data_IF_883176614219
#
_entry.id   IF_883176614219
#
_cell.length_a   1.000
_cell.length_b   1.000
_cell.length_c   1.000
_cell.angle_alpha   90.00
_cell.angle_beta   90.00
_cell.angle_gamma   90.00
#
_symmetry.space_group_name_H-M   'P 1'
#
loop_
_entity.id
_entity.type
_entity.pdbx_description
1 polymer ?
#
# COMPACT_ATOMS: atom_id res chain seq x y z
N UNK A 1 -24.22 173.50 -5.37
CA UNK A 1 -25.91 172.41 -4.78
C UNK A 1 -25.87 170.95 -5.60
N UNK A 2 -26.22 171.12 -6.90
CA UNK A 2 -26.60 170.20 -7.49
C UNK A 2 -25.24 169.42 -7.20
N UNK A 3 -23.85 169.56 -7.65
CA UNK A 3 -22.89 168.82 -7.67
C UNK A 3 -22.74 167.99 -6.34
N UNK A 4 -23.69 168.09 -5.28
CA UNK A 4 -23.44 167.53 -3.65
C UNK A 4 -24.71 166.02 -3.78
N UNK A 5 -25.96 167.26 -4.10
CA UNK A 5 -26.91 165.74 -4.48
C UNK A 5 -26.77 164.88 -5.51
N UNK A 6 -25.77 164.79 -6.18
CA UNK A 6 -25.45 164.18 -7.89
C UNK A 6 -24.24 162.90 -6.83
N UNK A 7 -23.13 163.61 -5.94
CA UNK A 7 -22.73 162.81 -5.42
C UNK A 7 -23.14 161.95 -4.39
N UNK A 8 -24.67 162.38 -3.85
CA UNK A 8 -25.19 161.91 -2.81
C UNK A 8 -26.31 160.35 -3.75
N UNK A 9 -26.70 160.89 -4.72
CA UNK A 9 -27.29 159.87 -5.32
C UNK A 9 -26.76 158.88 -5.61
N UNK A 10 -25.44 158.91 -6.27
CA UNK A 10 -24.22 157.98 -6.91
C UNK A 10 -23.77 157.05 -5.72
N UNK A 11 -23.38 157.85 -4.27
CA UNK A 11 -23.28 157.06 -3.33
C UNK A 11 -24.73 156.12 -2.87
N UNK A 12 -25.77 156.46 -2.64
CA UNK A 12 -26.49 155.41 -2.39
C UNK A 12 -27.02 154.42 -3.59
N UNK A 13 -26.39 154.85 -4.80
CA UNK A 13 -26.60 153.63 -5.85
C UNK A 13 -25.64 152.66 -5.86
N UNK A 14 -24.34 153.21 -5.19
CA UNK A 14 -23.32 152.51 -4.58
C UNK A 14 -23.56 151.82 -3.64
N UNK A 15 -23.88 152.23 -2.94
CA UNK A 15 -24.91 151.31 -1.67
C UNK A 15 -25.64 150.20 -1.99
N UNK A 16 -27.09 150.56 -2.72
CA UNK A 16 -27.70 149.31 -3.44
C UNK A 16 -27.16 148.80 -3.91
N UNK A 17 -26.47 148.85 -4.67
CA UNK A 17 -25.33 147.94 -5.65
C UNK A 17 -24.39 146.95 -4.33
N UNK A 18 -24.22 147.29 -3.36
CA UNK A 18 -23.27 146.41 -2.88
C UNK A 18 -24.23 145.83 -1.58
N UNK A 19 -25.41 145.80 -1.53
CA UNK A 19 -26.35 145.47 -0.79
C UNK A 19 -26.98 144.05 -1.52
N UNK A 20 -27.31 144.60 -3.19
CA UNK A 20 -27.61 143.65 -3.88
C UNK A 20 -26.14 142.60 -4.09
N UNK A 21 -25.13 142.98 -3.84
CA UNK A 21 -23.73 141.89 -4.39
C UNK A 21 -23.27 141.48 -2.83
N UNK A 22 -24.04 141.65 -2.05
CA UNK A 22 -23.67 141.22 -0.22
C UNK A 22 -25.07 140.28 -0.21
N UNK A 23 -25.99 140.37 -0.82
CA UNK A 23 -27.20 139.41 -0.86
C UNK A 23 -27.00 138.56 -1.93
N UNK A 24 -26.00 138.69 -2.78
CA UNK A 24 -25.74 137.14 -3.73
C UNK A 24 -24.89 136.52 -3.18
N UNK A 25 -23.52 137.23 -2.54
CA UNK A 25 -22.70 136.47 -1.92
C UNK A 25 -23.44 135.59 -0.91
N UNK A 26 -24.06 136.02 -0.02
CA UNK A 26 -24.78 135.25 1.19
C UNK A 26 -25.92 134.09 0.71
N UNK A 27 -26.57 134.37 -0.69
CA UNK A 27 -27.30 133.37 -1.24
C UNK A 27 -26.03 132.04 -1.99
N UNK A 28 -24.94 132.67 -2.67
CA UNK A 28 -24.04 131.74 -2.89
C UNK A 28 -23.25 130.85 -2.07
N UNK A 29 -22.72 131.95 -0.62
CA UNK A 29 -22.51 130.98 0.19
C UNK A 29 -23.58 129.84 1.19
N UNK A 30 -24.82 130.39 1.17
CA UNK A 30 -25.66 129.55 1.49
C UNK A 30 -25.58 127.90 0.68
N UNK A 31 -25.99 128.05 -0.97
CA UNK A 31 -25.70 127.29 -1.74
C UNK A 31 -24.50 126.52 -1.86
N UNK A 32 -23.45 127.49 -1.19
CA UNK A 32 -22.06 126.16 -0.85
C UNK A 32 -22.10 125.53 0.23
N UNK A 33 -22.67 126.03 1.36
CA UNK A 33 -22.65 125.66 2.37
C UNK A 33 -23.94 124.20 2.05
N UNK A 34 -24.94 124.13 1.51
CA UNK A 34 -25.65 122.75 0.86
C UNK A 34 -25.48 121.79 0.56
N UNK A 35 -24.34 122.56 -0.73
CA UNK A 35 -23.75 121.67 -1.58
C UNK A 35 -22.70 120.72 -0.91
N UNK A 36 -21.92 121.63 0.67
CA UNK A 36 -20.82 120.70 1.19
C UNK A 36 -21.58 119.64 2.45
N UNK A 37 -22.68 120.26 2.51
CA UNK A 37 -23.72 119.49 3.66
C UNK A 37 -24.15 117.73 2.94
N UNK A 38 -24.22 118.28 1.56
CA UNK A 38 -24.86 116.81 0.67
C UNK A 38 -23.53 116.32 0.58
N UNK A 39 -22.56 116.47 -0.15
CA UNK A 39 -20.77 115.63 0.04
C UNK A 39 -20.39 115.17 1.01
N UNK A 40 -20.75 115.90 2.36
CA UNK A 40 -20.35 114.73 3.40
C UNK A 40 -21.37 113.80 3.87
N UNK A 41 -22.65 113.94 3.54
CA UNK A 41 -23.79 112.63 3.50
C UNK A 41 -23.26 111.66 2.24
N UNK A 42 -22.82 112.12 1.36
CA UNK A 42 -22.71 111.18 0.23
C UNK A 42 -21.47 110.88 0.45
N UNK A 43 -20.21 111.41 1.25
CA UNK A 43 -19.00 110.56 1.91
C UNK A 43 -19.33 109.63 3.04
N UNK A 44 -20.48 109.82 3.83
CA UNK A 44 -20.65 109.16 5.00
C UNK A 44 -21.34 107.75 4.22
N UNK A 45 -22.37 107.94 3.27
CA UNK A 45 -22.80 106.77 2.50
C UNK A 45 -22.03 105.58 1.81
N UNK A 46 -20.97 106.41 1.24
CA UNK A 46 -19.95 105.67 0.42
C UNK A 46 -18.82 105.03 1.66
N UNK A 47 -18.33 105.52 2.68
CA UNK A 47 -17.43 105.07 3.92
C UNK A 47 -17.90 103.75 4.27
N UNK A 48 -19.97 103.53 4.72
CA UNK A 48 -20.56 102.60 4.77
C UNK A 48 -20.65 101.67 3.84
N UNK A 49 -21.06 101.92 2.34
CA UNK A 49 -21.01 100.96 1.97
C UNK A 49 -18.94 100.08 1.43
N UNK A 50 -18.01 100.89 1.64
CA UNK A 50 -17.08 100.33 1.66
C UNK A 50 -17.01 99.03 2.92
N UNK A 51 -17.14 99.77 4.03
CA UNK A 51 -17.08 98.94 5.12
C UNK A 51 -18.18 97.35 4.65
N UNK A 52 -19.40 97.46 4.58
CA UNK A 52 -20.49 96.86 4.26
C UNK A 52 -19.06 95.60 3.18
N UNK A 53 -18.48 96.37 2.17
CA UNK A 53 -17.93 95.18 1.25
C UNK A 53 -16.58 94.94 2.14
N UNK A 54 -16.09 95.50 2.40
CA UNK A 54 -14.97 95.04 3.45
C UNK A 54 -15.46 93.49 3.75
N UNK A 55 -16.86 93.53 4.58
CA UNK A 55 -16.61 92.40 5.22
C UNK A 55 -17.63 91.42 4.51
N UNK A 56 -18.17 91.69 3.58
CA UNK A 56 -18.86 91.11 2.71
C UNK A 56 -17.42 90.21 2.06
N UNK A 57 -16.01 90.90 1.61
CA UNK A 57 -15.06 90.08 1.06
C UNK A 57 -14.40 89.22 2.21
N UNK A 58 -14.15 89.72 3.37
CA UNK A 58 -13.49 89.04 4.12
C UNK A 58 -14.15 87.96 4.56
N UNK A 59 -16.00 87.57 4.95
CA UNK A 59 -16.47 86.18 4.75
C UNK A 59 -16.59 85.48 3.42
N UNK A 60 -16.31 86.13 1.95
CA UNK A 60 -16.15 85.03 0.86
C UNK A 60 -14.81 84.11 1.11
N UNK A 61 -13.28 85.01 1.49
CA UNK A 61 -12.23 84.32 2.10
C UNK A 61 -12.55 83.60 2.79
N UNK A 62 -13.13 84.02 4.17
CA UNK A 62 -13.41 82.38 5.04
C UNK A 62 -14.03 81.56 3.92
N UNK A 63 -15.06 81.64 3.83
CA UNK A 63 -15.46 80.66 2.85
C UNK A 63 -14.79 79.81 2.04
N UNK A 64 -14.38 80.23 1.50
CA UNK A 64 -13.53 79.93 0.10
C UNK A 64 -12.16 79.10 0.90
N UNK A 65 -11.65 79.90 2.02
CA UNK A 65 -10.66 78.79 2.68
C UNK A 65 -11.29 77.18 3.23
N UNK A 66 -12.49 77.37 3.79
CA UNK A 66 -13.33 76.19 4.66
C UNK A 66 -13.32 75.35 3.25
N UNK A 67 -13.76 76.12 1.79
CA UNK A 67 -13.92 74.99 0.52
C UNK A 67 -12.55 74.72 0.05
N UNK A 68 -11.30 74.67 -0.20
CA UNK A 68 -10.31 74.41 0.02
C UNK A 68 -9.97 73.43 0.73
N UNK A 69 -9.97 73.57 2.03
CA UNK A 69 -9.80 72.84 3.55
C UNK A 69 -11.03 71.65 2.66
N UNK A 70 -11.84 71.50 2.63
CA UNK A 70 -13.02 70.39 2.31
C UNK A 70 -12.63 69.43 1.30
N UNK A 71 -12.48 70.14 0.24
CA UNK A 71 -11.31 69.91 -1.18
C UNK A 71 -10.12 68.92 -1.02
N UNK A 72 -9.58 69.49 0.14
CA UNK A 72 -8.18 68.85 0.24
C UNK A 72 -8.17 67.53 1.27
N UNK A 73 -9.31 67.65 2.29
CA UNK A 73 -10.01 66.48 2.66
C UNK A 73 -10.55 65.08 1.75
N UNK A 74 -11.27 65.95 0.55
CA UNK A 74 -12.02 65.16 0.06
C UNK A 74 -10.82 64.41 -1.26
N UNK A 75 -9.57 64.90 -1.38
CA UNK A 75 -8.72 64.61 -2.00
C UNK A 75 -7.76 63.12 -0.95
N UNK A 76 -7.82 63.56 0.15
CA UNK A 76 -6.82 62.41 0.86
C UNK A 76 -8.04 61.21 1.45
N UNK A 77 -9.38 61.46 1.24
CA UNK A 77 -9.97 60.00 1.34
C UNK A 77 -10.24 59.42 -0.01
N UNK A 78 -10.25 60.21 -1.20
CA UNK A 78 -10.32 59.74 -2.23
C UNK A 78 -9.09 58.66 -2.53
N UNK A 79 -7.69 59.26 -2.23
CA UNK A 79 -6.25 58.74 -2.56
C UNK A 79 -6.37 57.79 -1.34
N UNK A 80 -7.00 57.35 -0.04
CA UNK A 80 -6.63 56.44 0.70
C UNK A 80 -8.22 55.17 0.40
N UNK A 81 -9.00 55.61 -0.50
CA UNK A 81 -10.20 54.80 -1.40
C UNK A 81 -9.45 53.82 -1.94
N UNK A 82 -8.65 54.50 -3.08
CA UNK A 82 -7.83 53.96 -3.99
C UNK A 82 -6.73 53.10 -3.52
N UNK A 83 -6.08 53.40 -2.67
CA UNK A 83 -5.54 52.45 -1.91
C UNK A 83 -5.88 50.77 -1.34
N UNK A 84 -7.06 51.10 -1.06
CA UNK A 84 -7.89 49.94 -0.46
C UNK A 84 -8.73 49.37 -1.47
N UNK A 85 -9.24 49.89 -2.68
CA UNK A 85 -8.96 49.04 -4.21
C UNK A 85 -8.08 48.61 -4.64
N UNK A 86 -6.92 48.99 -4.68
CA UNK A 86 -5.78 48.13 -5.13
C UNK A 86 -5.16 46.54 -4.01
N UNK A 87 -5.30 47.24 -3.00
CA UNK A 87 -5.05 45.91 -1.62
C UNK A 87 -6.03 45.09 -2.20
N UNK A 88 -7.51 45.27 -2.45
CA UNK A 88 -8.41 44.20 -2.71
C UNK A 88 -8.10 43.78 -3.81
N UNK A 89 -7.92 43.95 -5.17
CA UNK A 89 -7.59 43.85 -6.08
C UNK A 89 -6.48 42.57 -6.39
N UNK A 90 -5.30 43.62 -5.38
CA UNK A 90 -4.09 42.22 -5.11
C UNK A 90 -4.37 40.55 -4.28
N UNK A 91 -5.66 41.09 -3.08
CA UNK A 91 -5.82 39.66 -2.51
C UNK A 91 -6.87 39.27 -3.29
N UNK A 92 -7.87 39.89 -3.93
CA UNK A 92 -8.99 38.81 -4.97
C UNK A 92 -7.55 38.07 -5.85
N UNK A 93 -6.67 38.70 -6.68
CA UNK A 93 -5.60 37.66 -7.42
C UNK A 93 -4.60 36.53 -7.22
N UNK A 94 -4.37 37.29 -5.80
CA UNK A 94 -3.90 36.12 -4.97
C UNK A 94 -4.71 34.62 -4.60
N UNK A 95 -5.82 35.30 -4.22
CA UNK A 95 -6.88 33.76 -3.72
C UNK A 95 -7.57 33.44 -5.03
N UNK A 96 -7.74 34.16 -6.44
CA UNK A 96 -7.84 33.15 -7.39
C UNK A 96 -6.77 32.43 -7.71
N UNK A 97 -5.50 32.68 -7.80
CA UNK A 97 -4.31 31.82 -7.89
C UNK A 97 -4.66 30.56 -6.80
N UNK A 98 -4.34 30.84 -5.49
CA UNK A 98 -4.71 29.81 -4.51
C UNK A 98 -5.94 28.48 -5.34
N UNK A 99 -6.86 30.01 -5.38
CA UNK A 99 -8.00 28.56 -5.72
C UNK A 99 -7.42 27.92 -7.19
N UNK A 100 -6.92 28.61 -8.22
CA UNK A 100 -6.26 27.19 -9.36
C UNK A 100 -5.56 26.47 -8.73
N UNK A 101 -4.71 27.11 -7.94
CA UNK A 101 -3.43 25.35 -7.31
C UNK A 101 -4.71 24.29 -6.94
N UNK A 102 -5.31 25.11 -5.91
CA UNK A 102 -6.84 23.88 -5.37
C UNK A 102 -7.14 22.85 -5.89
N UNK A 103 -7.83 23.66 -7.52
CA UNK A 103 -8.34 22.42 -8.40
C UNK A 103 -7.29 21.71 -8.64
N UNK A 104 -6.23 22.23 -9.56
CA UNK A 104 -5.40 21.49 -10.11
C UNK A 104 -5.05 19.91 -9.28
N UNK A 105 -4.56 20.32 -7.59
CA UNK A 105 -4.27 19.39 -6.65
C UNK A 105 -5.28 18.05 -7.06
N UNK A 106 -6.61 18.90 -6.79
CA UNK A 106 -7.63 17.84 -6.71
C UNK A 106 -7.99 17.08 -7.91
N UNK A 107 -7.76 17.46 -9.31
CA UNK A 107 -7.26 16.70 -10.32
C UNK A 107 -6.36 15.75 -10.26
N UNK A 108 -5.47 15.95 -9.86
CA UNK A 108 -4.59 14.75 -9.56
C UNK A 108 -4.67 14.20 -8.50
N UNK A 109 -5.73 14.31 -7.81
CA UNK A 109 -6.11 13.38 -6.87
C UNK A 109 -7.29 12.81 -7.08
N UNK A 110 -8.10 13.15 -8.08
CA UNK A 110 -8.94 12.19 -8.87
C UNK A 110 -8.47 11.15 -9.77
N UNK A 111 -7.53 11.62 -10.06
CA UNK A 111 -6.38 10.62 -11.02
C UNK A 111 -5.38 10.01 -10.74
N UNK A 112 -5.65 10.37 -9.48
CA UNK A 112 -4.43 9.11 -9.05
C UNK A 112 -5.46 8.13 -7.61
N UNK A 113 -6.73 8.46 -7.59
CA UNK A 113 -7.41 7.61 -7.13
C UNK A 113 -8.16 6.43 -8.15
N UNK A 114 -8.22 6.93 -9.26
CA UNK A 114 -8.73 6.03 -10.47
C UNK A 114 -7.46 5.11 -11.03
N UNK A 115 -6.26 5.37 -10.78
CA UNK A 115 -5.29 4.64 -10.95
C UNK A 115 -5.08 3.60 -9.89
N UNK A 116 -5.17 4.08 -8.81
CA UNK A 116 -5.16 3.00 -7.16
C UNK A 116 -6.29 2.15 -7.21
N UNK A 117 -7.73 2.60 -8.05
CA UNK A 117 -8.99 1.64 -7.85
C UNK A 117 -8.50 0.28 -9.54
N UNK A 118 -8.03 0.89 -10.32
CA UNK A 118 -8.00 0.21 -11.28
C UNK A 118 -6.51 -0.88 -10.91
N UNK A 119 -5.42 -0.58 -10.52
CA UNK A 119 -4.52 -1.63 -9.48
C UNK A 119 -5.34 -2.30 -8.87
N UNK A 120 -6.17 -1.86 -7.88
CA UNK A 120 -6.98 -3.02 -6.93
C UNK A 120 -7.91 -4.04 -7.62
N UNK A 121 -8.43 -3.72 -8.52
CA UNK A 121 -9.05 -4.29 -9.96
C UNK A 121 -8.09 -5.46 -10.20
N UNK A 122 -7.42 -4.53 -10.70
CA UNK A 122 -6.31 -6.22 -11.51
C UNK A 122 -5.52 -6.94 -9.94
N UNK A 123 -5.30 -6.93 -9.00
CA UNK A 123 -4.89 -7.77 -7.75
C UNK A 123 -5.71 -8.02 -7.80
N UNK A 124 -7.19 -7.78 -7.57
CA UNK A 124 -8.41 -8.86 -7.33
C UNK A 124 -8.54 -10.16 -8.25
N UNK A 125 -8.84 -9.43 -9.38
CA UNK A 125 -8.58 -10.59 -10.34
C UNK A 125 -7.35 -11.60 -10.42
N UNK A 126 -6.51 -11.17 -9.85
CA UNK A 126 -4.99 -12.10 -10.03
C UNK A 126 -5.30 -12.80 -8.81
N UNK A 127 -5.78 -12.57 -7.86
CA UNK A 127 -5.60 -13.51 -6.58
C UNK A 127 -6.81 -14.55 -7.01
N UNK A 128 -7.62 -13.86 -7.71
CA UNK A 128 -9.00 -14.52 -8.33
C UNK A 128 -8.38 -16.38 -9.12
N UNK A 129 -7.49 -15.86 -9.54
CA UNK A 129 -7.10 -16.70 -10.70
C UNK A 129 -6.07 -17.30 -10.17
N UNK A 130 -5.26 -16.64 -8.87
CA UNK A 130 -4.35 -17.51 -8.01
C UNK A 130 -5.31 -18.26 -7.33
N UNK A 131 -6.44 -18.12 -6.69
CA UNK A 131 -7.18 -18.92 -6.22
C UNK A 131 -7.76 -20.07 -6.82
N UNK A 132 -8.15 -20.12 -7.99
CA UNK A 132 -8.49 -21.11 -9.18
C UNK A 132 -7.45 -22.12 -9.35
N UNK A 133 -6.35 -21.42 -9.40
CA UNK A 133 -4.97 -22.33 -9.82
C UNK A 133 -4.93 -23.31 -8.76
N UNK A 134 -5.06 -22.75 -7.09
CA UNK A 134 -4.64 -23.77 -6.66
C UNK A 134 -5.78 -24.79 -6.09
N UNK A 135 -6.83 -24.91 -6.14
CA UNK A 135 -7.84 -25.73 -6.13
C UNK A 135 -7.36 -26.84 -7.22
N UNK A 136 -7.39 -26.23 -8.81
CA UNK A 136 -6.50 -27.53 -9.83
C UNK A 136 -5.46 -27.89 -9.20
N UNK A 137 -4.52 -27.50 -8.80
CA UNK A 137 -3.44 -28.06 -8.24
C UNK A 137 -3.97 -29.22 -6.83
N UNK A 138 -4.41 -28.82 -6.48
CA UNK A 138 -5.23 -30.06 -5.23
C UNK A 138 -6.27 -31.05 -5.50
N UNK A 139 -6.74 -30.83 -6.62
CA UNK A 139 -7.22 -32.16 -7.49
C UNK A 139 -5.97 -32.66 -8.18
N UNK A 140 -5.20 -32.31 -8.83
CA UNK A 140 -3.97 -32.77 -9.10
C UNK A 140 -3.30 -33.68 -8.26
N UNK A 141 -2.72 -33.10 -7.23
CA UNK A 141 -2.72 -33.60 -5.86
C UNK A 141 -2.85 -34.91 -5.56
N UNK A 142 -4.41 -34.33 -5.88
CA UNK A 142 -5.26 -35.78 -5.19
C UNK A 142 -5.36 -37.00 -5.96
N UNK A 143 -4.95 -36.56 -7.07
CA UNK A 143 -5.14 -38.19 -7.73
C UNK A 143 -3.96 -38.49 -8.15
N UNK A 144 -2.71 -37.83 -7.91
CA UNK A 144 -1.51 -38.26 -7.80
C UNK A 144 -0.90 -39.30 -6.63
N UNK A 145 -2.16 -38.64 -5.52
CA UNK A 145 -1.80 -39.59 -4.13
C UNK A 145 -2.34 -40.68 -4.11
N UNK A 146 -3.71 -40.72 -5.10
CA UNK A 146 -3.99 -42.39 -5.44
C UNK A 146 -3.45 -42.95 -6.56
N UNK A 147 -2.77 -42.61 -7.27
CA UNK A 147 -1.94 -43.06 -8.55
C UNK A 147 -0.72 -43.78 -7.48
N UNK A 148 -0.56 -43.07 -6.63
CA UNK A 148 0.92 -43.77 -6.27
C UNK A 148 0.22 -44.71 -5.30
N UNK A 149 -0.68 -44.52 -4.26
CA UNK A 149 -1.59 -45.34 -3.31
C UNK A 149 -1.67 -46.65 -4.66
N UNK A 150 -2.35 -46.26 -5.64
CA UNK A 150 -2.38 -48.16 -6.42
C UNK A 150 -1.50 -48.43 -6.96
N UNK A 151 -0.17 -47.77 -7.09
CA UNK A 151 1.33 -48.46 -7.69
C UNK A 151 1.94 -48.80 -6.73
N UNK A 152 1.83 -48.46 -5.33
CA UNK A 152 2.58 -49.05 -4.39
C UNK A 152 1.54 -50.44 -3.86
N UNK A 153 0.32 -51.16 -4.11
CA UNK A 153 -0.43 -51.64 -3.95
C UNK A 153 0.28 -52.76 -5.12
N UNK A 154 0.38 -52.40 -6.91
CA UNK A 154 0.61 -52.93 -7.72
C UNK A 154 2.16 -54.25 -7.16
N UNK A 155 2.90 -52.94 -7.30
CA UNK A 155 4.43 -53.02 -6.96
C UNK A 155 4.16 -54.51 -5.20
N UNK A 156 3.45 -53.97 -4.62
CA UNK A 156 3.35 -55.50 -3.17
C UNK A 156 3.11 -56.43 -4.01
N UNK A 157 2.15 -56.54 -4.37
CA UNK A 157 1.04 -57.76 -4.93
C UNK A 157 1.94 -58.81 -6.04
N UNK A 158 3.06 -57.72 -6.75
CA UNK A 158 3.81 -58.31 -7.63
C UNK A 158 5.32 -58.65 -7.06
N UNK A 159 5.70 -58.47 -5.99
CA UNK A 159 6.52 -58.46 -4.76
C UNK A 159 6.11 -60.25 -4.18
N UNK A 160 4.86 -60.11 -3.68
CA UNK A 160 4.49 -61.29 -3.14
C UNK A 160 4.63 -62.30 -3.94
N UNK A 161 3.65 -62.04 -5.46
CA UNK A 161 3.64 -63.08 -6.46
C UNK A 161 5.23 -63.71 -6.86
N UNK A 162 6.22 -62.74 -7.06
CA UNK A 162 8.00 -63.44 -7.21
C UNK A 162 8.23 -63.77 -5.68
N UNK A 163 7.66 -64.10 -4.40
CA UNK A 163 7.93 -64.32 -3.24
C UNK A 163 7.76 -65.84 -3.63
N UNK A 164 6.15 -65.87 -3.73
CA UNK A 164 5.82 -67.45 -4.08
C UNK A 164 6.02 -68.42 -5.09
N UNK A 165 6.39 -67.40 -6.55
CA UNK A 165 7.22 -68.13 -7.16
C UNK A 165 8.73 -68.71 -6.98
N UNK A 166 9.55 -68.06 -6.16
CA UNK A 166 10.98 -68.70 -5.41
C UNK A 166 10.92 -69.76 -4.78
N UNK A 167 9.66 -69.52 -3.87
CA UNK A 167 9.34 -70.57 -3.19
C UNK A 167 8.81 -72.01 -3.24
N UNK A 168 7.84 -71.86 -4.41
CA UNK A 168 7.67 -73.13 -5.06
C UNK A 168 8.99 -73.64 -5.81
N UNK A 169 9.44 -72.79 -6.48
CA UNK A 169 10.86 -73.30 -7.03
C UNK A 169 11.42 -73.92 -5.97
N UNK A 170 12.00 -72.81 -4.80
CA UNK A 170 12.32 -74.04 -3.74
C UNK A 170 12.14 -75.24 -3.11
N UNK A 171 11.15 -75.52 -3.09
CA UNK A 171 9.74 -76.67 -2.90
C UNK A 171 10.54 -77.57 -3.91
N UNK A 172 10.45 -77.47 -4.94
CA UNK A 172 10.79 -77.92 -5.87
C UNK A 172 12.41 -78.62 -6.21
N UNK A 173 13.29 -77.67 -6.23
CA UNK A 173 14.72 -77.88 -5.98
C UNK A 173 15.19 -78.42 -5.20
N UNK A 174 15.04 -78.29 -4.00
CA UNK A 174 15.46 -78.33 -3.04
C UNK A 174 15.79 -79.74 -2.41
N UNK A 175 14.89 -80.95 -2.23
CA UNK A 175 15.34 -81.78 -1.84
C UNK A 175 16.24 -82.39 -2.66
N UNK A 176 15.74 -82.84 -4.31
CA UNK A 176 16.69 -83.36 -5.28
C UNK A 176 18.29 -82.75 -4.92
N UNK A 177 18.21 -81.98 -5.14
CA UNK A 177 19.94 -80.83 -4.52
C UNK A 177 20.56 -81.17 -3.24
N UNK A 178 19.74 -81.29 -2.15
CA UNK A 178 20.42 -81.61 -0.60
C UNK A 178 20.18 -83.36 -1.00
N UNK A 179 19.68 -84.42 -1.74
CA UNK A 179 19.72 -85.88 -1.98
C UNK A 179 21.27 -85.61 -2.47
N UNK A 180 21.60 -85.18 -3.93
CA UNK A 180 22.62 -85.52 -4.80
C UNK A 180 24.10 -84.63 -3.77
N UNK A 181 24.00 -83.78 -3.47
CA UNK A 181 25.21 -83.18 -2.58
C UNK A 181 25.28 -83.53 -1.42
N UNK A 182 24.04 -83.83 -0.75
CA UNK A 182 24.74 -83.63 0.91
C UNK A 182 24.05 -85.15 1.51
N UNK A 183 24.00 -85.81 0.56
CA UNK A 183 23.14 -87.42 1.13
C UNK A 183 21.51 -87.35 1.67
N UNK A 184 21.20 -86.37 1.69
CA UNK A 184 20.17 -85.54 2.66
C UNK A 184 18.72 -86.18 1.73
N UNK A 185 18.09 -87.10 2.19
CA UNK A 185 16.52 -87.24 1.44
C UNK A 185 15.55 -86.90 2.56
N UNK A 186 14.47 -85.75 1.70
CA UNK A 186 13.37 -85.47 2.39
C UNK A 186 12.24 -85.89 1.45
N UNK A 187 11.24 -86.72 1.84
CA UNK A 187 9.95 -86.55 0.74
C UNK A 187 9.42 -85.29 -0.03
N UNK A 188 9.00 -84.39 0.75
CA UNK A 188 8.47 -83.31 -0.04
C UNK A 188 9.00 -81.86 1.24
N UNK A 189 9.12 -80.72 1.15
CA UNK A 189 9.26 -79.84 1.99
C UNK A 189 7.92 -78.68 1.44
N UNK A 190 7.56 -78.08 2.56
CA UNK A 190 6.27 -77.37 2.52
C UNK A 190 6.57 -76.46 4.09
N UNK A 191 5.61 -75.03 3.78
CA UNK A 191 5.38 -74.05 4.34
C UNK A 191 4.98 -74.67 5.35
N UNK A 192 5.16 -74.69 7.09
CA UNK A 192 4.71 -74.89 8.05
C UNK A 192 5.11 -73.74 9.29
N UNK A 193 3.76 -73.47 10.27
CA UNK A 193 3.65 -72.40 11.40
C UNK A 193 4.01 -73.09 12.40
N UNK A 194 5.32 -72.66 13.20
CA UNK A 194 5.06 -73.04 14.75
C UNK A 194 4.57 -72.06 15.37
N UNK A 195 4.02 -72.06 16.47
CA UNK A 195 3.93 -70.85 17.98
C UNK A 195 5.15 -71.22 19.28
N UNK A 196 6.28 -70.02 18.99
CA UNK A 196 7.16 -69.92 19.98
C UNK A 196 6.88 -68.62 20.98
N UNK A 197 6.54 -69.11 22.54
CA UNK A 197 6.06 -67.73 23.01
C UNK A 197 5.27 -66.63 22.66
N UNK A 198 4.22 -67.31 22.26
CA UNK A 198 3.14 -66.73 21.61
C UNK A 198 2.79 -65.99 20.46
N UNK A 199 4.10 -65.81 19.64
CA UNK A 199 4.31 -65.31 18.38
C UNK A 199 4.45 -66.26 17.45
N UNK A 200 4.03 -66.21 16.23
CA UNK A 200 4.43 -67.51 15.07
C UNK A 200 5.17 -67.14 14.42
N UNK A 201 6.11 -68.36 14.42
CA UNK A 201 7.19 -68.44 13.45
C UNK A 201 6.69 -69.22 12.13
N UNK A 202 7.34 -68.81 11.24
CA UNK A 202 6.52 -69.17 9.73
C UNK A 202 8.19 -69.57 8.74
N UNK A 203 8.09 -70.91 8.63
CA UNK A 203 9.22 -71.46 8.00
C UNK A 203 8.82 -71.90 6.75
N UNK A 204 9.56 -71.47 5.54
CA UNK A 204 9.19 -71.53 4.29
C UNK A 204 9.36 -73.12 3.50
N UNK A 205 10.94 -73.32 4.17
CA UNK A 205 10.68 -75.10 3.73
C UNK A 205 10.82 -75.68 5.17
N UNK A 206 9.81 -76.40 5.14
CA UNK A 206 10.01 -77.69 6.53
C UNK A 206 9.73 -79.15 5.85
N UNK A 207 10.89 -79.99 5.94
CA UNK A 207 10.24 -81.41 5.94
C UNK A 207 11.48 -81.99 6.78
N UNK A 208 10.37 -83.58 7.24
CA UNK A 208 11.47 -84.44 7.43
C UNK A 208 12.09 -85.39 6.36
N UNK A 209 13.52 -85.83 7.15
CA UNK A 209 14.32 -86.38 6.50
C UNK A 209 15.04 -87.48 7.06
N UNK A 210 16.08 -88.16 6.06
CA UNK A 210 17.16 -89.11 6.64
C UNK A 210 18.40 -88.29 6.15
N UNK A 211 19.57 -88.29 7.02
CA UNK A 211 20.98 -88.45 6.03
C UNK A 211 22.05 -89.77 7.42
N UNK A 212 22.10 -90.81 6.22
CA UNK A 212 22.82 -91.93 6.51
C UNK A 212 21.79 -92.59 7.91
N UNK A 213 20.47 -92.88 8.15
CA UNK A 213 19.83 -93.21 8.55
C UNK A 213 19.57 -92.72 9.77
N UNK A 214 19.87 -91.58 9.84
CA UNK A 214 19.89 -91.06 11.48
C UNK A 214 18.34 -90.02 11.02
N UNK A 215 17.70 -89.27 11.73
CA UNK A 215 16.78 -88.80 11.45
C UNK A 215 16.71 -87.04 11.13
N UNK A 216 16.97 -86.86 10.23
CA UNK A 216 16.76 -84.94 10.56
C UNK A 216 15.73 -84.16 10.19
N UNK A 217 15.54 -82.69 10.17
CA UNK A 217 14.42 -82.33 9.58
C UNK A 217 15.10 -80.70 9.14
N UNK A 218 14.66 -80.37 7.75
CA UNK A 218 15.17 -79.27 6.38
C UNK A 218 14.26 -78.37 7.35
N UNK A 219 14.58 -76.82 8.48
CA UNK A 219 14.37 -75.68 8.12
C UNK A 219 14.92 -74.53 7.47
N UNK A 220 14.59 -74.32 6.60
CA UNK A 220 14.82 -73.28 5.90
C UNK A 220 14.01 -71.91 5.80
N UNK A 221 14.67 -70.89 4.96
CA UNK A 221 14.00 -69.71 4.35
C UNK A 221 14.85 -69.67 3.29
N UNK A 222 13.70 -69.13 2.49
CA UNK A 222 13.81 -68.59 1.17
C UNK A 222 13.78 -66.94 1.15
N UNK A 223 15.26 -66.60 0.10
CA UNK A 223 15.05 -65.06 -0.33
C UNK A 223 15.36 -65.15 -1.80
N UNK A 224 15.05 -63.88 -2.00
CA UNK A 224 15.50 -63.46 -3.41
C UNK A 224 16.89 -63.20 -3.32
N UNK A 225 17.84 -62.94 -2.51
CA UNK A 225 18.86 -62.66 -2.17
C UNK A 225 19.77 -63.02 -1.05
N UNK A 226 21.05 -63.89 -0.83
CA UNK A 226 21.25 -64.21 0.36
C UNK A 226 22.53 -63.77 0.87
N UNK A 227 22.70 -62.73 1.95
CA UNK A 227 23.63 -62.34 2.65
C UNK A 227 23.86 -63.08 4.01
N UNK A 228 24.94 -62.98 4.21
CA UNK A 228 25.47 -63.72 5.83
C UNK A 228 24.40 -63.35 6.90
N UNK A 229 24.06 -62.05 6.96
CA UNK A 229 23.43 -61.60 8.22
C UNK A 229 21.96 -62.52 7.72
N UNK A 230 21.41 -63.49 6.92
CA UNK A 230 20.35 -64.16 6.71
C UNK A 230 20.61 -65.32 7.50
N UNK A 231 21.77 -65.99 6.82
CA UNK A 231 22.36 -67.19 7.29
C UNK A 231 22.37 -67.17 8.76
N UNK A 232 22.85 -66.17 9.19
CA UNK A 232 22.87 -66.00 10.71
C UNK A 232 21.33 -66.21 11.65
N UNK A 233 20.40 -65.07 10.32
CA UNK A 233 19.02 -65.14 11.15
C UNK A 233 18.17 -66.54 11.53
N UNK A 234 18.49 -66.90 10.64
CA UNK A 234 17.66 -68.37 9.69
C UNK A 234 18.55 -69.74 11.24
N UNK A 235 19.60 -69.68 10.91
CA UNK A 235 20.19 -70.41 11.96
C UNK A 235 20.06 -70.25 13.38
N UNK A 236 19.96 -68.89 13.95
CA UNK A 236 19.10 -68.83 15.49
C UNK A 236 17.56 -68.98 15.23
N UNK A 237 16.66 -69.14 14.31
CA UNK A 237 15.64 -69.16 14.33
C UNK A 237 15.45 -71.11 14.44
N UNK A 238 15.89 -71.43 13.74
CA UNK A 238 16.29 -72.92 13.69
C UNK A 238 16.97 -73.66 15.19
N UNK A 239 18.11 -72.87 15.58
CA UNK A 239 18.10 -73.13 17.19
C UNK A 239 16.93 -72.99 18.10
N UNK A 240 15.97 -72.00 17.88
CA UNK A 240 15.10 -71.57 18.70
C UNK A 240 14.02 -72.48 18.59
N UNK A 241 13.71 -73.45 17.20
CA UNK A 241 12.88 -74.17 17.09
C UNK A 241 12.83 -75.69 17.10
N UNK A 242 14.71 -76.43 17.43
CA UNK A 242 14.65 -77.50 18.07
C UNK A 242 14.05 -78.31 19.21
N UNK A 243 13.85 -77.21 20.04
CA UNK A 243 12.57 -77.88 21.07
C UNK A 243 11.36 -79.07 20.39
N UNK A 244 11.45 -77.96 19.10
CA UNK A 244 9.71 -78.61 18.68
C UNK A 244 9.90 -79.23 17.43
N UNK A 245 11.14 -79.85 17.10
CA UNK A 245 11.37 -80.71 15.57
C UNK A 245 12.03 -82.04 16.58
N UNK A 246 11.87 -83.22 15.61
CA UNK A 246 12.22 -84.40 16.07
C UNK A 246 13.27 -84.74 15.20
N UNK A 247 14.19 -84.39 15.37
CA UNK A 247 15.64 -84.94 14.70
C UNK A 247 16.65 -83.25 14.55
N UNK A 248 17.76 -83.58 13.55
CA UNK A 248 18.80 -82.96 13.50
C UNK A 248 18.93 -81.93 12.53
N UNK A 249 18.14 -80.65 13.08
CA UNK A 249 18.26 -79.48 11.90
C UNK A 249 19.21 -79.68 11.18
N UNK A 250 18.41 -79.52 9.95
CA UNK A 250 19.44 -79.08 8.81
C UNK A 250 19.35 -77.63 8.56
N UNK A 251 19.88 -76.46 8.49
CA UNK A 251 19.64 -75.37 8.05
C UNK A 251 19.64 -74.84 6.39
N UNK A 252 18.71 -74.37 5.61
CA UNK A 252 18.91 -74.56 4.44
C UNK A 252 18.11 -72.62 4.25
N UNK A 253 19.21 -72.02 2.82
CA UNK A 253 18.64 -70.80 2.59
C UNK A 253 18.63 -71.06 0.87
N UNK A 254 17.42 -70.97 0.12
CA UNK A 254 17.31 -70.99 -1.09
C UNK A 254 17.00 -69.36 -1.46
N UNK A 255 17.72 -69.24 -2.83
CA UNK A 255 17.70 -67.63 -3.53
C UNK A 255 18.42 -67.30 -5.00
N UNK A 256 17.77 -66.97 -5.31
CA UNK A 256 18.17 -66.45 -6.48
C UNK A 256 19.62 -66.17 -6.72
N UNK A 257 19.92 -65.39 -5.93
CA UNK A 257 21.65 -64.69 -5.68
C UNK A 257 21.68 -65.51 -4.59
N UNK A 258 23.20 -65.61 -4.07
CA UNK A 258 23.73 -65.68 -2.95
C UNK A 258 25.41 -65.26 -2.90
N UNK A 259 25.01 -64.12 -1.90
CA UNK A 259 26.53 -63.07 -1.87
C UNK A 259 27.53 -63.85 -1.39
N UNK A 260 28.81 -63.65 -1.48
CA UNK A 260 29.92 -64.08 -1.11
C UNK A 260 29.93 -64.12 0.61
N UNK A 261 29.69 -63.53 1.35
CA UNK A 261 29.62 -63.25 2.81
C UNK A 261 28.71 -64.34 3.09
N UNK A 262 27.59 -64.63 2.75
CA UNK A 262 26.32 -65.85 3.13
C UNK A 262 27.32 -67.12 3.12
N UNK A 263 27.72 -67.12 1.50
CA UNK A 263 28.75 -68.45 1.47
C UNK A 263 30.15 -68.77 2.93
N UNK A 264 30.27 -68.00 3.23
CA UNK A 264 31.44 -67.49 4.58
C UNK A 264 30.79 -68.04 5.35
N UNK A 265 29.92 -67.37 5.93
CA UNK A 265 28.86 -67.43 6.76
C UNK A 265 28.22 -68.94 7.22
N UNK A 266 27.83 -69.58 5.56
CA UNK A 266 27.15 -71.08 6.00
C UNK A 266 28.07 -72.04 6.31
N UNK A 267 29.27 -71.52 5.58
CA UNK A 267 30.23 -72.95 5.82
C UNK A 267 30.53 -72.84 7.19
N UNK A 268 30.78 -71.56 7.90
CA UNK A 268 31.08 -71.50 9.43
C UNK A 268 30.20 -72.07 10.29
N UNK A 269 28.84 -71.71 10.34
CA UNK A 269 28.09 -72.07 10.85
C UNK A 269 27.13 -74.12 11.01
N UNK A 270 27.47 -74.33 9.51
CA UNK A 270 26.98 -75.44 9.31
C UNK A 270 25.68 -75.61 8.33
N UNK A 271 25.29 -74.15 7.41
CA UNK A 271 23.91 -73.93 7.22
C UNK A 271 24.52 -74.12 5.49
N UNK A 272 23.20 -74.53 4.87
CA UNK A 272 23.33 -74.80 3.35
C UNK A 272 22.76 -73.60 2.46
N UNK A 273 23.26 -72.92 1.35
CA UNK A 273 22.72 -72.25 0.69
C UNK A 273 23.04 -72.60 -0.48
N UNK A 274 22.05 -72.55 -1.27
CA UNK A 274 21.47 -72.75 -2.47
C UNK A 274 20.99 -71.99 -3.28
N UNK A 275 21.69 -71.83 -4.89
CA UNK A 275 21.28 -70.71 -5.63
C UNK A 275 20.22 -71.34 -6.60
N UNK A 276 19.09 -70.55 -6.73
CA UNK A 276 17.97 -70.90 -8.36
C UNK A 276 18.97 -71.66 -9.54
N UNK A 277 20.11 -71.56 -9.57
CA UNK A 277 20.48 -72.15 -10.49
C UNK A 277 21.73 -73.54 -10.44
N UNK A 278 21.12 -73.75 -9.19
CA UNK A 278 21.83 -75.29 -8.82
C UNK A 278 23.66 -75.14 -8.39
N UNK A 279 24.10 -73.74 -7.98
CA UNK A 279 25.70 -73.68 -7.98
C UNK A 279 25.45 -72.91 -6.94
#
# INVERSE_FOLDING_TARGET
MARLEEVQAQANERIARLEEAMARLAETQAQANERMARLEEVQAQANERIARLEEAMARLTETQAQANERMARLEEVQAQANERIARLEEAMARLTETQAQANERMARLEEAIAQLTEAQARTEARTEELAQAYVQMQEVMRSLIQQVGQLSQQVGRLSDVVGFTLEDLAREVTPAYLAQHYGIRVEELERRFFTLEGQEIEIDLYGEGWRDSEPIVVIGEVRSRIYGRDVEAVVRRASELRPQVSGTPVVVLFGFVVHPSAKEVASRLGAIVISSSGR
#
